data_IF_646284827561
#
_entry.id   IF_646284827561
#
_cell.length_a   1.000
_cell.length_b   1.000
_cell.length_c   1.000
_cell.angle_alpha   90.00
_cell.angle_beta   90.00
_cell.angle_gamma   90.00
#
_symmetry.space_group_name_H-M   'P 1'
#
loop_
_entity.id
_entity.type
_entity.pdbx_description
1 polymer ?
#
# COMPACT_ATOMS: atom_id res chain seq x y z
N UNK A 1 -10.81 6.93 97.41
CA UNK A 1 -9.41 7.38 97.26
C UNK A 1 -9.15 7.57 95.63
N UNK A 2 -9.02 8.81 95.59
CA UNK A 2 -8.92 9.43 94.04
C UNK A 2 -7.35 9.38 93.72
N UNK A 3 -6.88 8.27 92.96
CA UNK A 3 -5.38 7.90 92.52
C UNK A 3 -4.76 9.26 91.70
N UNK A 4 -3.28 9.13 92.13
CA UNK A 4 -2.66 10.61 91.36
C UNK A 4 -2.33 9.86 90.00
N UNK A 5 -2.86 10.78 88.78
CA UNK A 5 -2.00 10.26 87.25
C UNK A 5 -0.84 11.50 87.06
N UNK A 6 0.18 10.40 87.00
CA UNK A 6 1.17 11.20 85.78
C UNK A 6 1.22 11.97 84.95
N UNK A 7 2.17 13.56 84.93
CA UNK A 7 2.04 14.00 83.19
C UNK A 7 2.41 13.00 82.02
N UNK A 8 2.13 13.37 80.91
CA UNK A 8 2.14 12.63 79.68
C UNK A 8 3.86 12.57 79.31
N UNK A 9 4.41 11.48 78.92
CA UNK A 9 5.55 11.07 78.83
C UNK A 9 5.75 11.85 77.41
N UNK A 10 6.88 11.92 77.50
CA UNK A 10 7.66 12.79 76.02
C UNK A 10 7.47 11.73 74.96
N UNK A 11 7.24 12.45 73.59
CA UNK A 11 6.68 11.06 72.30
C UNK A 11 8.59 10.88 72.14
N UNK A 12 8.68 10.03 72.03
CA UNK A 12 9.93 9.27 71.34
C UNK A 12 9.51 9.06 69.95
N UNK A 13 9.55 9.79 69.05
CA UNK A 13 9.93 9.14 67.41
C UNK A 13 11.31 8.63 67.06
N UNK A 14 10.83 7.23 66.75
CA UNK A 14 12.49 6.02 66.20
C UNK A 14 12.37 6.36 64.99
N UNK A 15 13.08 7.33 64.42
CA UNK A 15 13.36 6.95 62.76
C UNK A 15 13.98 5.67 62.34
N UNK A 16 13.00 5.02 62.25
CA UNK A 16 13.31 3.49 61.50
C UNK A 16 13.96 3.34 60.07
N UNK A 17 14.78 3.78 59.63
CA UNK A 17 16.10 3.35 58.57
C UNK A 17 15.63 2.10 57.82
N UNK A 18 15.43 2.28 56.65
CA UNK A 18 14.74 1.47 56.12
C UNK A 18 16.54 0.64 55.60
N UNK A 19 16.37 -0.27 56.13
CA UNK A 19 17.17 -1.01 55.62
C UNK A 19 18.12 -1.51 54.27
N UNK A 20 19.15 -1.73 53.82
CA UNK A 20 19.75 -1.31 52.51
C UNK A 20 19.26 -2.06 51.54
N UNK A 21 19.55 -3.49 51.64
CA UNK A 21 18.39 -4.25 51.07
C UNK A 21 16.94 -4.17 50.54
N UNK A 22 15.87 -3.41 51.20
CA UNK A 22 14.74 -3.14 50.32
C UNK A 22 15.21 -1.78 49.60
N UNK A 23 15.83 -0.94 49.91
CA UNK A 23 15.99 0.23 48.85
C UNK A 23 17.21 -0.57 47.78
N UNK A 24 17.82 -1.78 47.47
CA UNK A 24 18.20 -2.00 46.16
C UNK A 24 16.99 -2.88 45.71
N UNK A 25 16.47 -3.96 46.25
CA UNK A 25 15.10 -4.67 46.23
C UNK A 25 14.25 -3.67 45.09
N UNK A 26 13.60 -2.56 45.88
CA UNK A 26 12.64 -1.60 45.27
C UNK A 26 13.56 -1.14 44.26
N UNK A 27 14.47 -0.55 43.83
CA UNK A 27 15.27 -0.37 42.58
C UNK A 27 14.94 -1.17 41.31
N UNK A 28 15.58 -2.46 41.59
CA UNK A 28 15.45 -3.53 41.13
C UNK A 28 13.71 -4.27 40.33
N UNK A 29 12.96 -3.82 41.09
CA UNK A 29 11.68 -4.23 41.14
C UNK A 29 10.92 -3.07 40.30
N UNK A 30 11.18 -1.91 40.52
CA UNK A 30 11.18 -0.55 39.54
C UNK A 30 11.75 -0.42 38.21
N UNK A 31 12.61 -1.45 37.83
CA UNK A 31 13.82 -1.69 36.37
C UNK A 31 13.13 -2.55 35.87
N UNK A 32 12.17 -3.60 36.03
CA UNK A 32 12.02 -4.74 35.86
C UNK A 32 10.59 -4.48 35.81
N UNK A 33 9.75 -3.74 36.25
CA UNK A 33 8.34 -3.16 36.37
C UNK A 33 8.46 -2.40 34.96
N UNK A 34 9.21 -1.79 34.31
CA UNK A 34 9.63 -0.93 32.88
C UNK A 34 9.81 -2.24 31.99
N UNK A 35 10.74 -2.87 31.96
CA UNK A 35 11.74 -3.43 30.40
C UNK A 35 10.69 -4.59 30.69
N UNK A 36 10.23 -5.30 31.25
CA UNK A 36 8.89 -6.40 30.97
C UNK A 36 8.11 -5.86 30.01
N UNK A 37 7.30 -4.76 30.40
CA UNK A 37 6.51 -4.07 29.30
C UNK A 37 6.84 -4.10 28.11
N UNK A 38 7.99 -3.04 27.97
CA UNK A 38 8.95 -2.44 27.21
C UNK A 38 8.86 -3.68 26.00
N UNK A 39 9.42 -5.10 26.45
CA UNK A 39 9.72 -5.87 25.91
C UNK A 39 8.46 -6.62 25.19
N UNK A 40 7.42 -7.01 26.37
CA UNK A 40 6.35 -7.29 25.33
C UNK A 40 5.02 -6.13 23.99
N UNK A 41 5.90 -4.78 24.72
CA UNK A 41 5.73 -3.92 23.49
C UNK A 41 6.53 -4.05 21.68
N UNK A 42 7.50 -4.15 22.48
CA UNK A 42 8.34 -4.56 21.03
C UNK A 42 7.62 -5.74 20.28
N UNK A 43 7.89 -7.12 20.96
CA UNK A 43 7.13 -8.33 20.31
C UNK A 43 5.73 -8.15 19.70
N UNK A 44 5.14 -7.14 20.41
CA UNK A 44 3.66 -7.14 20.00
C UNK A 44 4.07 -6.04 18.51
N UNK A 45 5.38 -5.60 18.10
CA UNK A 45 5.22 -4.67 17.56
C UNK A 45 5.64 -4.88 16.29
N UNK A 46 6.73 -6.12 16.44
CA UNK A 46 7.14 -6.85 15.45
C UNK A 46 6.34 -8.48 15.10
N UNK A 47 5.24 -8.38 15.32
CA UNK A 47 4.41 -9.40 15.53
C UNK A 47 2.89 -8.96 14.51
N UNK A 48 2.87 -7.66 14.93
CA UNK A 48 1.86 -6.41 14.49
C UNK A 48 2.69 -6.63 12.78
N UNK A 49 3.95 -6.04 12.13
CA UNK A 49 4.48 -5.81 11.19
C UNK A 49 4.55 -6.95 10.59
N UNK A 50 4.89 -8.07 10.79
CA UNK A 50 5.21 -9.63 10.34
C UNK A 50 3.66 -9.81 9.84
N UNK A 51 2.82 -9.86 10.46
CA UNK A 51 1.45 -10.07 10.38
C UNK A 51 0.72 -9.24 9.14
N UNK A 52 0.81 -7.90 9.08
CA UNK A 52 0.58 -7.14 7.83
C UNK A 52 1.76 -7.35 6.93
N UNK A 53 2.85 -7.09 7.19
CA UNK A 53 4.14 -7.25 6.00
C UNK A 53 3.48 -9.03 5.01
N UNK A 54 2.93 -10.15 6.05
CA UNK A 54 2.42 -11.25 4.74
C UNK A 54 1.24 -11.50 4.11
N UNK A 55 0.07 -10.36 5.11
CA UNK A 55 -1.34 -10.00 4.00
C UNK A 55 -0.60 -8.88 3.07
N UNK A 56 0.22 -7.79 3.06
CA UNK A 56 0.43 -7.42 2.09
C UNK A 56 1.23 -7.88 0.92
N UNK A 57 2.18 -8.86 1.36
CA UNK A 57 2.78 -9.28 0.38
C UNK A 57 1.45 -10.70 -0.84
N UNK A 58 0.56 -11.05 0.20
CA UNK A 58 0.05 -11.78 -0.76
C UNK A 58 -0.80 -10.97 -1.47
N UNK A 59 -2.02 -9.84 -0.67
CA UNK A 59 -2.11 -9.02 -2.09
C UNK A 59 -1.67 -8.13 -2.64
N UNK A 60 -0.13 -7.85 -2.89
CA UNK A 60 0.58 -6.83 -3.51
C UNK A 60 1.07 -8.14 -4.80
N UNK A 61 1.00 -9.28 -4.44
CA UNK A 61 0.78 -10.32 -5.41
C UNK A 61 -0.09 -10.73 -6.20
N UNK A 62 -1.38 -10.68 -5.52
CA UNK A 62 -2.84 -10.59 -6.61
C UNK A 62 -2.93 -9.54 -7.00
N UNK A 63 -2.81 -8.33 -6.93
CA UNK A 63 -2.44 -6.47 -7.13
C UNK A 63 -1.45 -7.55 -9.09
N UNK A 64 -0.68 -7.41 -9.03
CA UNK A 64 0.45 -7.82 -9.94
C UNK A 64 -0.37 -8.38 -11.09
N UNK A 65 -0.43 -9.53 -10.72
CA UNK A 65 -0.87 -10.11 -11.69
C UNK A 65 -2.78 -9.88 -12.05
N UNK A 66 -3.48 -9.22 -11.48
CA UNK A 66 -4.68 -8.66 -11.96
C UNK A 66 -4.69 -7.46 -13.08
N UNK A 67 -3.26 -6.78 -12.60
CA UNK A 67 -2.78 -5.64 -13.61
C UNK A 67 -2.15 -6.45 -14.82
N UNK A 68 -1.41 -7.42 -15.21
CA UNK A 68 -1.13 -8.03 -16.34
C UNK A 68 -1.77 -8.74 -16.97
N UNK A 69 -3.02 -9.35 -16.08
CA UNK A 69 -3.93 -9.39 -17.31
C UNK A 69 -5.19 -8.09 -17.75
N UNK A 70 -5.14 -7.02 -17.40
CA UNK A 70 -6.07 -6.20 -17.47
C UNK A 70 -4.88 -5.48 -18.74
N UNK A 71 -3.84 -5.55 -18.78
CA UNK A 71 -2.96 -5.10 -19.79
C UNK A 71 -3.01 -6.06 -21.30
N UNK A 72 -2.83 -7.55 -20.89
CA UNK A 72 -3.24 -8.19 -21.36
C UNK A 72 -4.60 -8.35 -22.40
N UNK A 73 -5.79 -8.17 -21.51
CA UNK A 73 -6.68 -7.70 -21.98
C UNK A 73 -6.96 -6.40 -22.97
N UNK A 74 -6.39 -5.22 -22.74
CA UNK A 74 -6.43 -3.94 -23.29
C UNK A 74 -5.79 -4.29 -24.39
N UNK A 75 -4.50 -4.72 -24.51
CA UNK A 75 -4.04 -4.94 -25.96
C UNK A 75 -4.76 -5.65 -26.94
N UNK A 76 -5.53 -6.52 -26.45
CA UNK A 76 -6.36 -7.69 -27.18
C UNK A 76 -7.39 -6.88 -27.90
N UNK A 77 -7.78 -6.01 -26.78
CA UNK A 77 -8.93 -5.05 -27.50
C UNK A 77 -8.33 -3.84 -28.44
N UNK A 78 -7.41 -3.58 -28.33
CA UNK A 78 -6.45 -2.72 -29.26
C UNK A 78 -6.25 -3.30 -30.57
N UNK A 79 -5.48 -4.73 -30.66
CA UNK A 79 -5.32 -5.28 -31.73
C UNK A 79 -6.70 -5.34 -32.49
N UNK A 80 -7.73 -5.82 -32.02
CA UNK A 80 -9.39 -6.14 -32.72
C UNK A 80 -10.10 -4.30 -33.39
N UNK A 81 -9.71 -3.40 -32.54
CA UNK A 81 -10.07 -2.18 -33.06
C UNK A 81 -9.52 -1.58 -34.18
N UNK A 82 -7.67 -1.84 -33.93
CA UNK A 82 -6.97 -1.43 -35.36
C UNK A 82 -7.29 -2.23 -36.58
N UNK A 83 -7.63 -3.61 -36.19
CA UNK A 83 -7.95 -4.56 -37.48
C UNK A 83 -9.13 -3.83 -38.33
N UNK A 84 -10.19 -3.50 -37.44
CA UNK A 84 -11.31 -3.33 -37.83
C UNK A 84 -11.49 -1.53 -38.28
N UNK A 85 -10.47 -0.89 -38.10
CA UNK A 85 -10.34 0.28 -38.59
C UNK A 85 -9.33 0.06 -39.86
N UNK A 86 -8.22 -0.70 -40.40
CA UNK A 86 -7.89 -1.12 -41.18
C UNK A 86 -8.36 -1.55 -42.40
N UNK A 87 -9.38 -2.63 -41.81
CA UNK A 87 -10.88 -2.96 -42.85
C UNK A 87 -11.82 -1.50 -43.21
N UNK A 88 -11.87 -0.67 -42.61
CA UNK A 88 -13.12 0.12 -42.74
C UNK A 88 -11.87 0.92 -43.28
N UNK A 89 -10.80 1.15 -43.88
CA UNK A 89 -10.25 2.14 -44.84
C UNK A 89 -10.17 1.56 -45.83
N UNK A 90 -9.89 -0.44 -45.86
CA UNK A 90 -9.47 -0.71 -47.05
C UNK A 90 -11.14 -0.95 -47.81
N UNK A 91 -11.87 -0.96 -47.11
CA UNK A 91 -13.12 -0.94 -47.88
C UNK A 91 -13.68 0.36 -48.74
N UNK A 92 -13.34 1.64 -47.95
CA UNK A 92 -13.16 2.95 -48.38
C UNK A 92 -11.87 3.17 -49.80
N UNK A 93 -11.25 2.03 -49.44
CA UNK A 93 -10.29 2.40 -50.69
C UNK A 93 -10.57 1.48 -51.45
N UNK A 94 -10.95 0.48 -51.41
CA UNK A 94 -11.66 -0.23 -52.58
C UNK A 94 -12.88 -0.03 -53.41
N UNK A 95 -13.46 1.46 -52.18
CA UNK A 95 -15.01 1.92 -53.14
C UNK A 95 -14.28 3.01 -54.63
N UNK A 96 -12.73 3.61 -54.15
CA UNK A 96 -12.34 4.87 -54.80
C UNK A 96 -11.60 4.07 -55.78
N UNK A 97 -11.12 2.62 -56.20
CA UNK A 97 -10.94 2.08 -57.18
C UNK A 97 -12.03 1.60 -58.27
N UNK A 98 -13.63 1.79 -58.25
CA UNK A 98 -14.78 2.15 -58.46
C UNK A 98 -15.56 3.34 -58.23
N UNK A 99 -15.46 3.61 -58.02
CA UNK A 99 -15.88 5.49 -58.20
C UNK A 99 -14.82 6.20 -57.33
N UNK A 100 -15.21 7.67 -57.96
CA UNK A 100 -14.23 8.79 -57.20
C UNK A 100 -14.92 8.95 -55.81
N UNK A 101 -14.32 9.05 -55.21
CA UNK A 101 -14.72 9.28 -53.37
C UNK A 101 -15.12 10.61 -53.87
N UNK A 102 -15.95 11.03 -52.78
CA UNK A 102 -16.68 12.69 -52.13
C UNK A 102 -15.26 13.20 -51.19
N UNK A 103 -14.86 14.75 -51.53
CA UNK A 103 -14.07 15.54 -50.49
C UNK A 103 -14.38 15.14 -49.01
N UNK A 104 -15.60 14.28 -48.78
CA UNK A 104 -15.94 13.87 -47.11
C UNK A 104 -15.40 12.61 -47.08
N UNK A 105 -15.09 11.89 -47.47
CA UNK A 105 -14.90 10.33 -47.62
C UNK A 105 -13.11 10.35 -47.81
N UNK A 106 -12.68 11.33 -48.44
CA UNK A 106 -11.46 11.49 -48.27
C UNK A 106 -10.56 12.25 -46.84
N UNK A 107 -11.83 12.84 -46.42
CA UNK A 107 -11.09 13.33 -45.14
C UNK A 107 -11.40 12.60 -44.28
N UNK A 108 -12.10 11.81 -44.27
CA UNK A 108 -12.64 10.90 -43.23
C UNK A 108 -11.87 9.17 -43.44
N UNK A 109 -10.98 9.38 -44.17
CA UNK A 109 -9.48 8.43 -44.42
C UNK A 109 -8.67 9.03 -43.88
N UNK A 110 -8.39 9.81 -43.89
CA UNK A 110 -7.24 10.94 -43.77
C UNK A 110 -7.05 10.82 -42.31
N UNK A 111 -7.98 10.86 -41.59
CA UNK A 111 -8.29 11.28 -40.48
C UNK A 111 -8.36 10.30 -39.68
N UNK A 112 -9.47 8.95 -39.97
CA UNK A 112 -8.82 7.64 -39.50
C UNK A 112 -7.74 7.23 -39.32
N UNK A 113 -6.79 7.22 -40.60
CA UNK A 113 -5.51 6.58 -40.50
C UNK A 113 -4.35 7.55 -40.00
N UNK A 114 -4.95 8.94 -39.32
CA UNK A 114 -4.29 9.89 -38.40
C UNK A 114 -4.40 9.16 -36.66
N UNK A 115 -5.31 8.99 -36.82
CA UNK A 115 -6.06 8.59 -35.56
C UNK A 115 -5.75 7.72 -34.87
N UNK A 116 -5.48 6.50 -36.07
CA UNK A 116 -4.95 5.05 -35.53
C UNK A 116 -3.70 5.34 -35.48
N UNK A 117 -2.86 6.01 -36.46
CA UNK A 117 -1.17 6.68 -36.36
C UNK A 117 -1.01 6.55 -34.73
N UNK A 118 -1.78 7.95 -34.59
CA UNK A 118 -1.04 8.67 -33.39
C UNK A 118 -1.77 7.64 -32.14
N UNK A 119 -2.72 6.50 -31.80
CA UNK A 119 -3.14 5.31 -31.04
C UNK A 119 -1.96 4.41 -31.27
N UNK A 120 -1.37 3.98 -32.41
CA UNK A 120 -0.50 3.16 -32.64
C UNK A 120 1.01 3.54 -31.93
N UNK A 121 1.21 4.66 -32.26
CA UNK A 121 2.51 5.32 -31.39
C UNK A 121 2.11 5.66 -29.83
N UNK A 122 0.98 5.98 -29.45
CA UNK A 122 0.79 6.03 -28.17
C UNK A 122 0.91 4.70 -27.05
N UNK A 123 0.13 3.62 -27.35
CA UNK A 123 -0.21 2.54 -26.89
C UNK A 123 1.18 1.74 -27.33
N UNK A 124 2.01 1.73 -28.45
CA UNK A 124 3.33 0.93 -28.76
C UNK A 124 4.19 1.90 -27.52
N UNK A 125 4.01 2.79 -27.19
CA UNK A 125 5.68 3.22 -26.10
C UNK A 125 4.66 2.61 -24.59
N UNK A 126 3.52 2.61 -24.55
CA UNK A 126 2.90 2.42 -23.28
C UNK A 126 3.33 0.74 -22.88
N UNK A 127 3.15 -0.24 -24.12
CA UNK A 127 3.55 -1.65 -24.56
C UNK A 127 4.75 -1.79 -24.53
N UNK A 128 5.78 -0.92 -24.83
CA UNK A 128 7.46 -1.31 -25.13
C UNK A 128 7.48 -1.69 -23.51
N UNK A 129 7.19 -0.40 -22.30
CA UNK A 129 7.59 -0.24 -21.14
C UNK A 129 6.90 -1.32 -20.28
N UNK A 130 6.14 -2.21 -20.66
CA UNK A 130 5.11 -3.71 -20.28
C UNK A 130 6.13 -4.75 -20.30
N UNK A 131 6.75 -5.07 -21.35
CA UNK A 131 7.63 -6.39 -22.05
C UNK A 131 8.95 -6.36 -21.36
N UNK A 132 9.56 -4.81 -21.10
CA UNK A 132 11.05 -4.63 -20.44
C UNK A 132 10.61 -5.10 -18.85
#
# INVERSE_FOLDING_TARGET
>A
ARGAKSNPSEKVTIAVERPAFLRIGSWAVGFLSVVIPLIALVLLLVYLAWHWWHKFAIMRKRVKKEIREVDQALHKAFDVLKEAIREQIKMLEKTRNKRELTEEEEKIIKQLKRDLDDAEKFVGKEIEDVEK
#
